data_IF_253597916074
#
_entry.id   IF_253597916074
#
_cell.length_a   1.000
_cell.length_b   1.000
_cell.length_c   1.000
_cell.angle_alpha   90.00
_cell.angle_beta   90.00
_cell.angle_gamma   90.00
#
_symmetry.space_group_name_H-M   'P 1'
#
loop_
_entity.id
_entity.type
_entity.pdbx_description
1 polymer ?
#
# COMPACT_ATOMS: atom_id res chain seq x y z
N UNK A 1 2.83 -26.85 19.90
CA UNK A 1 2.80 -25.04 19.06
C UNK A 1 1.64 -25.62 18.10
N UNK A 2 0.95 -23.94 18.57
CA UNK A 2 -0.21 -24.29 18.06
C UNK A 2 -0.42 -23.47 16.63
N UNK A 3 -0.24 -24.29 15.58
CA UNK A 3 -0.54 -23.76 13.99
C UNK A 3 -1.48 -23.19 13.76
N UNK A 4 -1.69 -21.60 14.25
CA UNK A 4 -2.55 -20.22 14.49
C UNK A 4 -3.04 -20.44 12.16
N UNK A 5 -4.33 -20.61 12.08
CA UNK A 5 -4.12 -20.34 10.61
C UNK A 5 -3.82 -19.24 10.21
N UNK A 6 -2.82 -19.63 9.15
CA UNK A 6 -2.74 -18.03 7.92
C UNK A 6 -3.99 -17.46 7.17
N UNK A 7 -4.26 -16.19 7.86
CA UNK A 7 -5.79 -15.60 7.57
C UNK A 7 -4.86 -14.66 6.59
N UNK A 8 -5.09 -15.02 5.68
CA UNK A 8 -5.56 -14.17 4.25
C UNK A 8 -4.20 -13.33 4.02
N UNK A 9 -3.02 -13.92 3.39
CA UNK A 9 -2.28 -12.90 2.12
C UNK A 9 -2.84 -12.30 1.49
N UNK A 10 -3.08 -10.67 1.71
CA UNK A 10 -4.14 -9.96 0.62
C UNK A 10 -3.19 -9.02 -0.20
N UNK A 11 -2.49 -9.96 -1.54
CA UNK A 11 -1.59 -8.85 -2.28
C UNK A 11 -2.52 -8.12 -2.81
N UNK A 12 -2.55 -6.90 -3.35
CA UNK A 12 -3.55 -5.85 -4.43
C UNK A 12 -2.66 -5.65 -5.48
N UNK A 13 -3.20 -5.29 -5.96
CA UNK A 13 -3.06 -4.89 -7.82
C UNK A 13 -3.51 -2.99 -7.84
N UNK A 14 -2.69 -2.72 -8.54
CA UNK A 14 -2.35 -1.34 -8.76
C UNK A 14 -2.05 -0.66 -10.21
N UNK A 15 -2.33 -0.36 -10.91
CA UNK A 15 -1.78 0.11 -12.05
C UNK A 15 -1.12 1.68 -11.97
N UNK A 16 0.55 1.61 -12.62
CA UNK A 16 1.10 2.84 -12.39
C UNK A 16 1.04 3.54 -13.45
N UNK A 17 0.34 4.72 -13.86
CA UNK A 17 -0.23 5.66 -14.15
C UNK A 17 1.07 6.06 -14.95
N UNK A 18 2.05 6.19 -14.40
CA UNK A 18 3.31 6.59 -14.97
C UNK A 18 3.90 6.09 -16.20
N UNK A 19 3.64 4.80 -15.99
CA UNK A 19 4.65 3.57 -16.55
C UNK A 19 3.57 2.63 -17.14
N UNK A 20 1.98 2.62 -17.25
CA UNK A 20 1.02 1.90 -17.21
C UNK A 20 1.56 0.24 -16.82
N UNK A 21 1.94 -0.17 -15.96
CA UNK A 21 2.54 -1.28 -14.92
C UNK A 21 1.77 -1.43 -14.23
N UNK A 22 1.35 -2.76 -13.80
CA UNK A 22 0.83 -3.48 -13.30
C UNK A 22 1.42 -3.94 -12.47
N UNK A 23 1.33 -3.42 -10.71
CA UNK A 23 2.19 -3.88 -9.47
C UNK A 23 1.47 -4.84 -8.77
N UNK A 24 1.94 -5.77 -8.30
CA UNK A 24 1.74 -6.23 -7.12
C UNK A 24 1.99 -5.57 -5.75
N UNK A 25 1.29 -5.52 -4.53
CA UNK A 25 2.31 -5.15 -3.49
C UNK A 25 1.56 -5.84 -2.26
N UNK A 26 1.95 -5.60 -1.33
CA UNK A 26 0.98 -6.42 -0.06
C UNK A 26 0.91 -4.51 0.99
N UNK A 27 0.33 -5.27 1.49
CA UNK A 27 -0.02 -3.74 2.66
C UNK A 27 0.99 -3.68 3.40
N UNK A 28 1.38 -4.95 3.98
CA UNK A 28 3.00 -4.71 5.23
C UNK A 28 4.00 -4.21 4.37
N UNK A 29 3.90 -4.02 3.11
CA UNK A 29 5.17 -3.54 2.39
C UNK A 29 4.62 -1.65 2.04
N UNK A 30 3.75 -1.39 2.13
CA UNK A 30 3.30 -0.40 1.71
C UNK A 30 3.60 1.07 3.13
N UNK A 31 4.15 1.84 2.50
CA UNK A 31 4.76 3.21 3.56
C UNK A 31 3.59 3.65 3.72
N UNK A 32 3.28 3.79 5.08
CA UNK A 32 2.15 4.28 6.41
C UNK A 32 2.69 5.70 6.39
N UNK A 33 2.01 6.80 5.81
CA UNK A 33 2.12 8.10 6.47
C UNK A 33 0.81 8.46 7.39
N UNK A 34 1.29 8.84 8.79
CA UNK A 34 0.01 9.64 9.50
C UNK A 34 -0.12 10.83 9.71
N UNK A 35 -0.86 11.66 9.41
CA UNK A 35 -0.41 13.09 9.70
C UNK A 35 -1.87 13.41 10.65
N UNK A 36 -1.61 14.33 11.36
CA UNK A 36 -2.33 14.45 13.02
C UNK A 36 -2.63 15.73 12.14
N UNK A 37 -4.01 15.72 11.68
CA UNK A 37 -5.03 17.39 11.41
C UNK A 37 -5.61 17.23 12.33
N UNK A 38 -5.76 18.38 13.47
CA UNK A 38 -6.65 19.25 14.31
C UNK A 38 -7.09 17.36 15.39
N UNK A 39 -6.50 16.60 15.62
CA UNK A 39 -6.99 15.19 16.19
C UNK A 39 -7.12 13.91 15.70
N UNK A 40 -7.51 14.35 14.43
CA UNK A 40 -7.58 13.31 13.52
C UNK A 40 -6.70 12.98 12.36
N UNK A 41 -6.23 11.57 12.82
CA UNK A 41 -5.06 10.51 11.91
C UNK A 41 -6.08 9.89 11.15
N UNK A 42 -5.30 11.13 9.80
CA UNK A 42 -5.25 10.56 8.19
C UNK A 42 -4.49 9.83 8.24
N UNK A 43 -4.72 8.56 7.75
CA UNK A 43 -3.56 7.47 7.55
C UNK A 43 -3.88 7.21 5.81
N UNK A 44 -2.70 7.49 5.36
CA UNK A 44 -2.12 7.39 3.78
C UNK A 44 -1.32 5.88 3.84
N UNK A 45 -1.69 5.52 2.77
CA UNK A 45 -0.86 4.13 2.45
C UNK A 45 -0.15 4.54 0.87
N UNK A 46 1.24 4.46 0.39
CA UNK A 46 1.98 4.69 -0.10
C UNK A 46 2.73 3.44 -1.17
N UNK A 47 3.16 3.17 -2.53
CA UNK A 47 3.98 2.19 -2.60
C UNK A 47 5.15 3.15 -3.93
N UNK A 48 6.05 2.83 -3.68
CA UNK A 48 6.74 3.04 -4.76
C UNK A 48 6.78 2.00 -6.67
N UNK A 49 6.82 2.74 -7.36
CA UNK A 49 6.46 1.85 -8.86
C UNK A 49 7.95 1.26 -9.07
N UNK A 50 8.55 0.17 -8.97
CA UNK A 50 9.94 -0.53 -9.10
C UNK A 50 10.78 0.05 -10.14
N UNK A 51 9.75 0.27 -11.68
CA UNK A 51 10.17 0.87 -12.73
C UNK A 51 10.15 2.29 -12.93
N UNK A 52 9.34 3.03 -12.51
CA UNK A 52 9.25 4.56 -12.97
C UNK A 52 9.87 5.07 -11.40
N UNK A 53 9.81 4.65 -10.01
CA UNK A 53 9.90 5.02 -8.71
C UNK A 53 8.88 6.55 -8.85
N UNK A 54 8.24 6.59 -9.45
CA UNK A 54 6.66 7.11 -9.11
C UNK A 54 5.80 6.63 -7.68
N UNK A 55 5.52 7.57 -7.00
CA UNK A 55 5.14 7.46 -5.87
C UNK A 55 3.72 7.28 -5.94
N UNK A 56 2.93 6.16 -5.68
CA UNK A 56 1.33 5.86 -5.79
C UNK A 56 1.08 6.10 -4.81
N UNK A 57 -0.22 6.35 -4.23
CA UNK A 57 -0.93 6.48 -3.14
C UNK A 57 -2.40 5.27 -3.74
N UNK A 58 -1.92 4.35 -2.52
CA UNK A 58 -2.91 3.19 -2.27
C UNK A 58 -3.80 3.27 -1.44
N UNK A 59 -4.63 4.46 -0.70
CA UNK A 59 -5.60 4.50 0.11
C UNK A 59 -7.07 4.46 -0.21
N UNK A 60 -7.54 3.19 0.18
CA UNK A 60 -8.60 3.09 0.03
C UNK A 60 -9.64 4.58 0.44
N UNK A 61 -10.18 5.01 -0.86
CA UNK A 61 -11.11 6.16 -0.99
C UNK A 61 -12.56 4.67 -0.67
#
# INVERSE_FOLDING_TARGET
MKVLQKGSERTFKKECHNCYSLLEYNMEDAKILERDFNGIINVSYYITCPICKAIIDVSRK
#
